data_IF_734757644128
#
_entry.id   IF_734757644128
#
_cell.length_a   1.000
_cell.length_b   1.000
_cell.length_c   1.000
_cell.angle_alpha   90.00
_cell.angle_beta   90.00
_cell.angle_gamma   90.00
#
_symmetry.space_group_name_H-M   'P 1'
#
loop_
_entity.id
_entity.type
_entity.pdbx_description
1 polymer ?
#
# COMPACT_ATOMS: atom_id res chain seq x y z
N UNK A 1 18.48 -16.55 -20.63
CA UNK A 1 18.24 -15.74 -21.52
C UNK A 1 17.62 -14.06 -21.00
N UNK A 2 18.44 -13.08 -21.19
CA UNK A 2 18.51 -11.53 -21.02
C UNK A 2 16.72 -11.22 -21.79
N UNK A 3 16.17 -10.48 -20.36
CA UNK A 3 15.02 -9.87 -21.34
C UNK A 3 15.34 -8.89 -22.49
N UNK A 4 15.04 -8.76 -23.40
CA UNK A 4 15.15 -7.70 -24.52
C UNK A 4 15.19 -6.06 -24.03
N UNK A 5 13.48 -6.51 -22.98
CA UNK A 5 13.46 -4.77 -22.46
C UNK A 5 14.41 -4.22 -21.71
N UNK A 6 14.91 -4.90 -20.60
CA UNK A 6 16.15 -4.54 -20.02
C UNK A 6 17.36 -4.24 -20.80
N UNK A 7 17.75 -4.38 -21.89
CA UNK A 7 18.42 -4.25 -23.01
C UNK A 7 19.61 -2.91 -22.52
N UNK A 8 20.68 -2.71 -22.35
CA UNK A 8 21.25 -1.35 -22.16
C UNK A 8 20.70 -0.32 -23.10
N UNK A 9 20.76 -1.06 -24.72
CA UNK A 9 20.34 0.26 -25.50
C UNK A 9 18.91 0.55 -25.87
N UNK A 10 17.66 -0.33 -25.17
CA UNK A 10 16.23 0.27 -25.31
C UNK A 10 15.86 0.95 -24.17
N UNK A 11 15.81 0.41 -23.10
CA UNK A 11 15.63 0.62 -21.27
C UNK A 11 15.80 2.02 -21.14
N UNK A 12 17.08 2.64 -21.14
CA UNK A 12 17.02 4.20 -21.47
C UNK A 12 16.49 4.72 -22.17
N UNK A 13 16.04 4.49 -23.59
CA UNK A 13 15.12 5.76 -24.35
C UNK A 13 13.42 5.20 -23.53
N UNK A 14 13.18 4.23 -23.27
CA UNK A 14 12.08 3.70 -22.43
C UNK A 14 12.03 4.69 -21.40
N UNK A 15 12.60 4.26 -20.94
CA UNK A 15 12.90 5.42 -19.55
C UNK A 15 12.68 7.20 -19.76
N UNK A 16 13.39 7.49 -20.75
CA UNK A 16 13.57 8.79 -20.89
C UNK A 16 12.31 9.76 -22.01
N UNK A 17 11.54 8.44 -22.70
CA UNK A 17 9.86 8.94 -23.19
C UNK A 17 8.95 8.79 -22.07
N UNK A 18 9.24 7.77 -21.28
CA UNK A 18 8.45 7.97 -20.50
C UNK A 18 8.36 8.84 -18.86
N UNK A 19 9.78 9.28 -18.81
CA UNK A 19 10.03 11.15 -17.99
C UNK A 19 9.60 12.04 -18.67
N UNK A 20 9.33 12.28 -19.70
CA UNK A 20 9.40 13.39 -20.77
C UNK A 20 7.26 13.38 -20.43
N UNK A 21 6.73 11.90 -20.51
CA UNK A 21 5.25 11.58 -20.65
C UNK A 21 5.00 11.83 -18.91
N UNK A 22 4.95 13.25 -18.77
CA UNK A 22 4.24 13.85 -17.27
C UNK A 22 2.67 13.15 -16.90
N UNK A 23 1.84 13.04 -17.90
CA UNK A 23 0.90 12.52 -17.64
C UNK A 23 0.62 10.97 -16.85
N UNK A 24 1.94 10.55 -17.44
CA UNK A 24 1.73 9.00 -16.37
C UNK A 24 2.18 8.89 -15.29
N UNK A 25 2.92 9.12 -14.94
CA UNK A 25 3.43 9.90 -13.68
C UNK A 25 3.43 10.87 -12.73
N UNK A 26 3.43 11.72 -12.61
CA UNK A 26 3.46 13.11 -12.37
C UNK A 26 2.04 13.78 -11.52
N UNK A 27 1.23 13.07 -10.50
CA UNK A 27 0.40 13.65 -10.11
C UNK A 27 0.19 14.89 -9.75
N UNK A 28 0.94 15.64 -9.38
CA UNK A 28 1.18 17.41 -9.53
C UNK A 28 0.49 17.85 -10.79
N UNK A 29 1.07 17.41 -11.58
CA UNK A 29 0.68 18.04 -13.42
C UNK A 29 -0.76 18.27 -13.57
N UNK A 30 -1.20 18.45 -14.21
CA UNK A 30 -2.44 19.22 -14.87
C UNK A 30 -3.06 18.04 -15.85
N UNK A 31 -2.26 17.53 -16.38
CA UNK A 31 -2.01 16.96 -17.52
C UNK A 31 -2.24 15.35 -17.03
N UNK A 32 -2.34 14.68 -15.83
CA UNK A 32 -2.36 13.51 -15.27
C UNK A 32 -3.74 13.17 -14.80
N UNK A 33 -4.75 14.32 -14.54
CA UNK A 33 -6.25 14.45 -15.15
C UNK A 33 -6.97 13.65 -16.30
N UNK A 34 -6.15 14.57 -17.28
CA UNK A 34 -6.34 14.42 -19.11
C UNK A 34 -6.22 12.78 -19.54
N UNK A 35 -7.68 12.13 -19.13
CA UNK A 35 -7.33 11.07 -20.09
C UNK A 35 -7.24 10.67 -21.32
N UNK A 36 -7.27 11.56 -22.17
CA UNK A 36 -6.87 11.60 -23.69
C UNK A 36 -5.60 11.48 -23.43
N UNK A 37 -5.09 12.86 -23.09
CA UNK A 37 -3.37 12.80 -22.91
C UNK A 37 -2.58 11.38 -22.68
N UNK A 38 -2.88 10.96 -21.55
CA UNK A 38 -2.69 9.89 -20.78
C UNK A 38 -2.69 8.70 -21.62
N UNK A 39 -3.87 8.58 -23.10
CA UNK A 39 -4.02 7.29 -23.45
C UNK A 39 -3.23 7.48 -24.57
N UNK A 40 -3.19 8.67 -25.18
CA UNK A 40 -1.98 9.02 -26.60
C UNK A 40 -0.62 8.51 -25.63
N UNK A 41 -0.10 9.22 -24.82
CA UNK A 41 1.33 8.52 -24.08
C UNK A 41 1.24 6.86 -23.63
N UNK A 42 0.57 6.54 -23.45
CA UNK A 42 0.73 4.76 -23.74
C UNK A 42 0.56 4.40 -24.94
N UNK A 43 -0.35 5.15 -25.87
CA UNK A 43 0.22 4.49 -27.27
C UNK A 43 1.53 5.09 -27.56
N UNK A 44 2.33 5.97 -27.16
CA UNK A 44 3.58 6.39 -27.50
C UNK A 44 4.92 5.49 -27.33
N UNK A 45 4.54 4.57 -26.17
CA UNK A 45 5.37 3.59 -25.36
C UNK A 45 5.04 2.41 -25.53
N UNK A 46 3.57 2.23 -26.32
CA UNK A 46 3.50 0.88 -26.98
C UNK A 46 4.18 1.00 -28.48
N UNK A 47 4.13 1.62 -28.96
CA UNK A 47 4.65 2.06 -30.56
C UNK A 47 6.38 1.66 -30.61
N UNK A 48 6.94 2.12 -29.35
CA UNK A 48 8.30 2.04 -28.66
C UNK A 48 8.53 0.73 -28.46
N UNK A 49 7.39 0.03 -27.54
CA UNK A 49 7.83 -1.46 -27.09
C UNK A 49 7.41 -2.60 -28.49
N UNK A 50 6.71 -2.36 -29.53
CA UNK A 50 7.13 -3.22 -30.47
C UNK A 50 7.88 -3.15 -30.94
N UNK A 51 9.03 -2.49 -31.07
CA UNK A 51 10.47 -2.69 -32.09
C UNK A 51 10.98 -4.16 -31.19
N UNK A 52 11.09 -4.22 -29.61
CA UNK A 52 11.39 -5.45 -28.85
C UNK A 52 10.17 -6.35 -28.79
N UNK A 53 8.97 -6.16 -28.63
CA UNK A 53 8.02 -7.41 -28.35
C UNK A 53 7.18 -6.90 -29.18
N UNK A 54 6.63 -7.50 -30.42
CA UNK A 54 5.53 -7.17 -31.89
C UNK A 54 4.25 -7.25 -31.14
N UNK A 55 4.27 -8.13 -29.68
CA UNK A 55 2.31 -8.20 -29.20
C UNK A 55 2.24 -6.95 -27.98
N UNK A 56 3.22 -6.04 -28.27
CA UNK A 56 3.25 -4.94 -26.79
C UNK A 56 1.93 -4.64 -27.31
N UNK A 57 0.94 -4.14 -25.70
CA UNK A 57 0.22 -3.76 -25.61
C UNK A 57 -0.06 -2.92 -24.66
N UNK A 58 -0.91 -1.88 -24.06
CA UNK A 58 -1.13 -1.18 -23.08
C UNK A 58 -1.19 -1.96 -21.69
N UNK A 59 -1.74 -2.76 -21.97
CA UNK A 59 -1.25 -4.07 -20.64
C UNK A 59 0.27 -3.89 -20.46
N UNK A 60 0.97 -4.52 -21.25
CA UNK A 60 2.46 -5.04 -21.48
C UNK A 60 3.01 -3.65 -20.71
N UNK A 61 2.99 -2.50 -21.43
CA UNK A 61 3.19 -1.38 -21.06
C UNK A 61 3.24 -0.70 -19.47
N UNK A 62 1.44 -0.99 -19.64
CA UNK A 62 1.38 -0.69 -17.53
C UNK A 62 1.91 -1.11 -16.67
N UNK A 63 1.83 -3.08 -17.06
CA UNK A 63 3.15 -3.73 -16.35
C UNK A 63 4.26 -3.16 -16.43
N UNK A 64 5.13 -3.19 -17.32
CA UNK A 64 6.39 -2.73 -17.25
C UNK A 64 6.66 -1.48 -16.58
N UNK A 65 5.66 -0.63 -16.53
CA UNK A 65 5.75 0.96 -15.89
C UNK A 65 5.63 0.70 -14.55
N UNK A 66 4.94 -0.38 -13.84
CA UNK A 66 4.72 -0.54 -12.68
C UNK A 66 5.17 -1.20 -12.14
N UNK A 67 6.57 -2.57 -12.95
CA UNK A 67 7.44 -3.59 -12.85
C UNK A 67 8.71 -2.14 -12.20
N UNK A 68 9.05 -1.02 -12.91
CA UNK A 68 10.07 0.09 -12.74
C UNK A 68 9.72 0.72 -11.61
N UNK A 69 8.93 0.96 -11.22
CA UNK A 69 8.13 1.72 -10.30
C UNK A 69 8.30 0.95 -8.82
N UNK A 70 7.91 -0.33 -8.92
CA UNK A 70 8.16 -1.23 -7.87
C UNK A 70 9.54 -1.52 -7.40
N UNK A 71 10.61 -1.83 -8.76
CA UNK A 71 12.12 -1.87 -8.26
C UNK A 71 12.87 -0.65 -7.91
N UNK A 72 12.35 0.49 -8.53
CA UNK A 72 13.23 2.20 -7.81
C UNK A 72 12.26 1.96 -6.69
N UNK A 73 11.52 1.70 -6.03
CA UNK A 73 10.55 2.36 -5.05
C UNK A 73 11.57 1.13 -3.47
N UNK A 74 11.72 -0.20 -3.97
CA UNK A 74 12.36 -1.21 -3.58
C UNK A 74 13.96 -0.38 -3.15
N UNK A 75 14.73 0.03 -4.31
CA UNK A 75 16.37 0.14 -3.87
C UNK A 75 15.83 1.51 -3.09
N UNK A 76 15.12 2.61 -3.65
CA UNK A 76 15.10 3.79 -2.54
C UNK A 76 15.10 3.45 -1.34
N UNK A 77 14.20 2.29 -0.97
CA UNK A 77 13.84 1.94 0.78
C UNK A 77 15.28 1.94 1.16
N UNK A 78 16.18 0.98 0.31
CA UNK A 78 17.45 0.26 1.28
C UNK A 78 18.20 1.79 1.32
N UNK A 79 18.57 2.65 0.37
CA UNK A 79 19.47 3.89 0.44
C UNK A 79 18.67 4.60 1.49
N UNK A 80 17.56 5.03 1.98
CA UNK A 80 16.80 5.42 3.01
C UNK A 80 17.39 4.60 4.42
N UNK A 81 17.34 3.25 4.44
CA UNK A 81 17.01 2.27 5.64
C UNK A 81 18.28 2.41 5.79
N UNK A 82 19.57 2.34 4.96
CA UNK A 82 20.91 2.69 5.49
C UNK A 82 21.42 4.06 6.20
N UNK A 83 20.72 5.43 5.54
CA UNK A 83 21.06 6.61 6.05
C UNK A 83 20.43 6.43 7.37
N UNK A 84 18.86 5.88 7.43
CA UNK A 84 18.42 6.27 8.83
C UNK A 84 18.70 5.26 9.97
N UNK A 85 20.03 4.34 9.67
CA UNK A 85 20.18 3.53 10.62
C UNK A 85 21.85 4.09 11.80
N UNK A 86 22.36 5.02 11.40
CA UNK A 86 23.01 5.78 12.01
C UNK A 86 24.70 5.53 10.92
N UNK A 87 24.40 5.02 10.01
CA UNK A 87 25.83 4.81 9.51
C UNK A 87 26.78 5.60 9.01
N UNK A 88 27.85 5.26 8.54
CA UNK A 88 28.93 6.28 8.03
C UNK A 88 28.67 6.88 6.76
N UNK A 89 28.75 7.71 6.56
CA UNK A 89 28.67 8.41 5.34
C UNK A 89 29.73 7.12 4.11
N UNK A 90 30.23 6.50 4.44
CA UNK A 90 30.93 5.59 3.34
C UNK A 90 29.95 4.07 3.69
N UNK A 91 29.13 4.01 4.57
CA UNK A 91 28.44 2.62 5.06
C UNK A 91 27.03 2.92 4.25
N UNK A 92 26.81 3.92 3.40
CA UNK A 92 25.32 4.11 3.12
C UNK A 92 25.61 3.48 1.59
N UNK A 93 24.13 2.96 1.49
CA UNK A 93 23.92 1.88 0.38
C UNK A 93 23.96 2.20 -0.74
N UNK A 94 24.51 1.87 -1.48
CA UNK A 94 24.47 2.48 -3.34
C UNK A 94 23.70 1.36 -3.78
N UNK A 95 22.96 1.61 -4.79
CA UNK A 95 22.15 0.80 -5.81
C UNK A 95 22.86 -0.12 -6.36
N UNK A 96 22.55 -1.10 -7.01
CA UNK A 96 22.59 -2.03 -7.99
C UNK A 96 22.33 -2.07 -8.86
N UNK A 97 21.29 -1.73 -9.60
CA UNK A 97 20.14 -1.12 -10.54
C UNK A 97 20.83 -0.05 -11.49
N UNK A 98 21.72 -0.41 -12.41
CA UNK A 98 22.45 0.86 -13.43
C UNK A 98 21.59 1.78 -14.15
N UNK A 99 20.69 1.57 -14.15
CA UNK A 99 18.98 2.38 -14.61
C UNK A 99 18.55 2.98 -13.34
N UNK A 100 19.00 3.06 -12.32
CA UNK A 100 18.30 4.07 -10.83
C UNK A 100 18.33 5.15 -11.20
N UNK A 101 19.35 6.14 -11.51
CA UNK A 101 20.06 7.08 -11.68
C UNK A 101 18.48 7.72 -12.60
N UNK A 102 18.59 6.57 -14.22
CA UNK A 102 17.28 7.44 -15.03
C UNK A 102 15.64 7.18 -14.60
N UNK A 103 15.54 7.16 -13.38
CA UNK A 103 14.53 6.99 -12.90
C UNK A 103 14.04 7.89 -11.43
N UNK A 104 15.15 8.78 -10.96
CA UNK A 104 15.40 9.43 -9.89
C UNK A 104 13.86 10.47 -9.92
N UNK A 105 13.83 10.78 -11.43
CA UNK A 105 12.17 11.73 -11.08
C UNK A 105 11.39 10.87 -10.75
N UNK A 106 10.92 9.92 -10.37
CA UNK A 106 9.99 9.44 -9.46
C UNK A 106 9.62 10.27 -8.11
N UNK A 107 11.16 10.27 -7.49
CA UNK A 107 11.03 10.38 -6.13
C UNK A 107 10.07 11.52 -5.88
N UNK A 108 9.83 12.87 -6.73
CA UNK A 108 8.95 13.83 -6.30
C UNK A 108 7.76 13.13 -5.95
N UNK A 109 7.44 12.10 -6.29
CA UNK A 109 6.05 11.00 -6.16
C UNK A 109 6.14 10.58 -5.15
N UNK A 110 7.11 10.44 -4.64
CA UNK A 110 7.00 9.00 -3.29
C UNK A 110 7.14 9.85 -2.22
N UNK A 111 7.74 10.84 -2.05
CA UNK A 111 7.30 11.88 -0.85
C UNK A 111 6.11 12.20 -0.30
N UNK A 112 5.61 11.42 0.69
CA UNK A 112 4.23 11.53 0.93
C UNK A 112 3.90 12.39 1.29
N UNK A 113 2.39 13.15 0.69
CA UNK A 113 1.74 14.43 1.75
C UNK A 113 1.72 14.26 3.07
N UNK A 114 2.29 15.45 3.45
CA UNK A 114 2.56 14.97 5.13
C UNK A 114 0.86 14.59 5.59
N UNK A 115 0.47 13.73 6.07
CA UNK A 115 -1.00 13.72 6.95
C UNK A 115 -1.42 15.24 7.35
N UNK A 116 -2.40 15.86 6.89
CA UNK A 116 -3.15 16.84 7.66
C UNK A 116 -4.14 16.42 8.86
N UNK A 117 -3.45 16.31 10.23
CA UNK A 117 -4.61 15.90 11.02
C UNK A 117 -5.52 17.08 10.76
N UNK A 118 -6.87 16.90 11.01
CA UNK A 118 -7.96 17.67 11.15
C UNK A 118 -8.15 18.40 12.12
N UNK A 119 -7.66 18.64 13.48
CA UNK A 119 -6.69 18.67 14.43
C UNK A 119 -6.74 20.43 14.83
N UNK A 120 -6.12 20.51 13.89
CA UNK A 120 -5.39 21.74 13.40
C UNK A 120 -6.11 23.37 12.96
N UNK A 121 -7.42 23.23 12.49
CA UNK A 121 -8.10 23.90 11.83
C UNK A 121 -9.11 24.83 13.02
N UNK A 122 -9.00 23.96 14.16
CA UNK A 122 -10.14 25.35 14.98
C UNK A 122 -9.34 26.02 15.93
N UNK A 123 -8.76 27.15 15.61
CA UNK A 123 -8.28 28.36 16.17
C UNK A 123 -8.47 29.90 15.45
N UNK A 124 -9.87 30.65 15.52
CA UNK A 124 -9.77 31.65 15.20
C UNK A 124 -9.72 32.27 13.50
N UNK A 125 -11.32 32.49 13.32
CA UNK A 125 -11.89 33.36 13.59
C UNK A 125 -13.47 33.26 13.20
N UNK A 126 -14.37 32.75 13.82
CA UNK A 126 -16.28 33.34 13.74
C UNK A 126 -16.17 34.93 13.00
N UNK A 127 -17.08 35.39 11.90
CA UNK A 127 -18.09 36.73 11.62
C UNK A 127 -18.46 36.07 10.48
N UNK A 128 -20.07 36.56 10.68
CA UNK A 128 -20.34 36.57 9.11
C UNK A 128 -21.48 35.66 8.60
N UNK A 129 -22.46 35.57 9.20
CA UNK A 129 -23.69 35.25 8.45
C UNK A 129 -24.11 33.94 7.34
N UNK A 130 -24.57 33.19 7.50
CA UNK A 130 -26.59 32.32 7.32
C UNK A 130 -26.21 32.48 5.72
N UNK A 131 -26.78 31.03 4.82
CA UNK A 131 -28.20 30.68 4.65
C UNK A 131 -27.75 29.16 4.52
N UNK A 132 -29.06 28.91 4.17
CA UNK A 132 -29.69 27.61 4.37
C UNK A 132 -29.37 26.26 3.36
N UNK A 133 -28.74 25.48 3.41
CA UNK A 133 -28.71 24.24 2.34
C UNK A 133 -28.59 22.76 2.92
N UNK A 134 -29.36 21.86 3.07
CA UNK A 134 -29.42 20.96 3.97
C UNK A 134 -29.45 19.70 3.05
N UNK A 135 -28.26 18.82 2.86
CA UNK A 135 -28.22 17.41 2.63
C UNK A 135 -27.46 16.56 3.21
N UNK A 136 -27.97 15.02 3.18
CA UNK A 136 -27.32 14.16 4.40
C UNK A 136 -26.04 13.86 4.40
N UNK A 137 -26.14 13.09 5.69
CA UNK A 137 -24.62 12.28 5.87
C UNK A 137 -24.06 10.90 4.83
N UNK A 138 -22.75 11.01 4.36
CA UNK A 138 -22.29 9.47 4.23
C UNK A 138 -21.25 9.25 4.46
N UNK A 139 -20.57 8.54 5.73
CA UNK A 139 -19.42 8.37 5.98
C UNK A 139 -18.95 7.36 4.93
N UNK A 140 -17.50 6.87 4.71
CA UNK A 140 -17.54 5.28 4.31
C UNK A 140 -16.05 6.39 4.04
N UNK A 141 -14.80 5.72 5.13
CA UNK A 141 -13.45 5.70 5.46
C UNK A 141 -12.95 4.37 5.95
N UNK A 142 -12.35 4.01 4.96
CA UNK A 142 -12.00 2.20 5.06
C UNK A 142 -10.47 2.57 4.63
N UNK A 143 -9.88 3.04 5.83
CA UNK A 143 -8.19 3.04 6.01
C UNK A 143 -7.69 1.58 7.35
N UNK A 144 -7.05 0.64 6.57
CA UNK A 144 -6.84 -0.05 7.67
C UNK A 144 -5.38 -0.20 7.91
N UNK A 145 -4.64 -1.28 8.96
CA UNK A 145 -3.09 -1.74 8.63
C UNK A 145 -2.49 -0.30 9.47
N UNK A 146 -2.38 -0.28 10.72
CA UNK A 146 -1.33 -0.24 11.64
C UNK A 146 -0.54 -1.16 11.86
N UNK A 147 0.59 -1.45 11.45
CA UNK A 147 1.75 -2.60 11.73
C UNK A 147 2.34 -2.61 13.69
N UNK A 148 2.63 -3.60 13.69
CA UNK A 148 3.43 -3.87 15.42
C UNK A 148 4.49 -3.28 15.55
N UNK A 149 5.29 -2.35 16.91
CA UNK A 149 5.88 -3.29 17.28
C UNK A 149 6.21 -2.39 18.94
N UNK A 150 6.20 -3.27 20.00
CA UNK A 150 6.82 -3.43 21.14
C UNK A 150 7.21 -2.23 22.03
N UNK A 151 7.20 -2.22 23.62
CA UNK A 151 7.92 -2.32 24.77
C UNK A 151 9.16 -1.55 25.17
N UNK A 152 8.96 -0.49 26.13
CA UNK A 152 10.17 -1.13 26.92
C UNK A 152 9.37 0.11 28.33
N UNK A 153 9.70 -0.95 29.59
CA UNK A 153 10.57 -0.06 30.64
C UNK A 153 9.64 0.81 31.47
N UNK A 154 9.59 0.47 33.51
CA UNK A 154 9.12 1.06 34.54
C UNK A 154 9.78 1.21 35.79
N UNK A 155 9.50 2.00 36.52
CA UNK A 155 8.10 2.49 37.19
C UNK A 155 8.46 3.61 37.76
N UNK A 156 8.76 4.24 39.15
CA UNK A 156 7.09 4.38 39.80
C UNK A 156 6.55 5.50 40.52
N UNK A 157 5.82 5.54 41.45
CA UNK A 157 5.13 6.76 42.88
C UNK A 157 4.78 8.17 42.42
N UNK A 158 3.25 8.45 42.98
CA UNK A 158 3.00 7.82 43.42
C UNK A 158 1.33 8.39 43.75
N UNK A 159 0.37 7.23 45.04
CA UNK A 159 -0.68 7.75 45.53
C UNK A 159 -1.80 8.52 44.92
N UNK A 160 -2.92 7.85 44.89
CA UNK A 160 -4.67 8.66 45.08
C UNK A 160 -4.88 10.01 44.51
N UNK A 161 -6.07 9.63 44.01
CA UNK A 161 -8.01 9.88 45.16
C UNK A 161 -8.83 9.55 44.12
N UNK A 162 -9.58 8.57 44.03
CA UNK A 162 -11.17 9.49 43.77
C UNK A 162 -11.89 7.81 43.72
N UNK A 163 -12.92 8.05 44.62
CA UNK A 163 -14.09 7.43 44.22
C UNK A 163 -14.73 5.56 43.71
N UNK A 164 -15.34 5.67 44.91
CA UNK A 164 -16.56 4.07 44.78
C UNK A 164 -17.80 4.40 44.00
N UNK A 165 -18.56 3.70 43.04
CA UNK A 165 -19.46 2.86 43.05
C UNK A 165 -19.66 2.18 41.66
N UNK A 166 -20.38 0.70 41.84
CA UNK A 166 -21.05 0.30 40.38
C UNK A 166 -20.24 -0.46 39.38
N UNK A 167 -19.72 -2.13 39.91
CA UNK A 167 -20.19 -2.90 39.11
C UNK A 167 -21.32 -2.75 37.97
N UNK A 168 -21.50 -3.60 37.16
CA UNK A 168 -20.45 -5.04 36.15
C UNK A 168 -21.03 -5.28 35.05
N UNK A 169 -20.68 -5.05 33.71
CA UNK A 169 -20.95 -5.63 32.70
C UNK A 169 -19.62 -5.57 31.65
N UNK A 170 -19.10 -4.16 31.50
CA UNK A 170 -18.26 -3.85 30.27
C UNK A 170 -16.88 -4.53 30.75
N UNK A 171 -16.77 -4.71 31.53
CA UNK A 171 -15.01 -5.41 32.18
C UNK A 171 -14.85 -6.80 31.28
N UNK A 172 -16.14 -7.16 31.53
CA UNK A 172 -15.76 -8.47 31.23
C UNK A 172 -15.91 -8.75 29.51
N UNK A 173 -16.60 -8.16 29.03
CA UNK A 173 -16.10 -7.52 26.97
C UNK A 173 -15.07 -7.43 26.96
N UNK A 174 -14.47 -6.12 27.94
CA UNK A 174 -13.14 -5.82 26.55
C UNK A 174 -12.74 -6.66 27.52
N UNK A 175 -12.35 -7.53 28.73
CA UNK A 175 -11.19 -8.56 28.98
C UNK A 175 -11.35 -10.09 27.87
N UNK A 176 -12.80 -10.48 27.86
CA UNK A 176 -13.09 -11.06 26.46
C UNK A 176 -12.33 -10.85 25.37
N UNK A 177 -12.89 -9.75 24.79
CA UNK A 177 -12.48 -9.09 23.41
C UNK A 177 -10.67 -9.17 23.16
N UNK A 178 -10.15 -8.42 24.47
CA UNK A 178 -8.95 -8.36 24.36
C UNK A 178 -8.11 -10.17 24.05
N UNK A 179 -8.92 -10.90 25.08
CA UNK A 179 -8.53 -12.28 24.81
C UNK A 179 -8.99 -12.98 23.66
N UNK A 180 -9.73 -12.67 23.08
CA UNK A 180 -9.66 -12.64 21.29
C UNK A 180 -8.99 -12.42 20.49
N UNK A 181 -8.45 -11.40 20.74
CA UNK A 181 -7.68 -10.92 19.93
C UNK A 181 -5.94 -11.10 19.99
N UNK A 182 -5.79 -11.44 21.46
CA UNK A 182 -4.01 -12.19 21.70
C UNK A 182 -4.52 -13.66 21.94
N UNK A 183 -5.43 -13.92 21.29
CA UNK A 183 -5.42 -15.81 20.88
C UNK A 183 -4.27 -15.74 19.63
N UNK A 184 -2.99 -16.32 20.05
CA UNK A 184 -2.22 -16.96 19.22
C UNK A 184 -2.35 -17.84 18.34
N UNK A 185 -2.91 -17.73 17.29
CA UNK A 185 -3.27 -18.24 15.97
C UNK A 185 -2.13 -19.84 15.91
N UNK A 186 -2.49 -21.00 15.77
CA UNK A 186 -1.85 -21.88 15.61
C UNK A 186 -2.09 -22.61 14.49
N UNK A 187 -0.75 -23.42 13.63
CA UNK A 187 -0.72 -23.54 12.23
C UNK A 187 -1.99 -24.53 11.83
N UNK A 188 -3.01 -24.93 12.50
CA UNK A 188 -4.18 -25.66 12.27
C UNK A 188 -5.20 -24.39 11.97
N UNK A 189 -5.07 -22.99 12.34
CA UNK A 189 -6.30 -22.39 12.22
C UNK A 189 -6.19 -22.05 10.30
N UNK A 190 -4.72 -21.58 10.06
CA UNK A 190 -4.39 -21.30 8.82
C UNK A 190 -5.31 -22.38 7.72
N UNK A 191 -4.65 -23.39 8.14
CA UNK A 191 -5.00 -24.74 7.19
C UNK A 191 -6.32 -24.53 7.40
N UNK A 192 -7.74 -24.53 8.43
CA UNK A 192 -8.86 -24.63 8.69
C UNK A 192 -9.27 -23.74 7.91
N UNK A 193 -9.13 -22.10 7.94
CA UNK A 193 -9.15 -21.05 7.07
C UNK A 193 -9.03 -21.37 5.08
N UNK A 194 -7.83 -21.69 5.02
CA UNK A 194 -7.68 -22.46 4.00
C UNK A 194 -8.66 -22.66 3.43
N UNK A 195 -8.80 -24.08 4.14
CA UNK A 195 -9.98 -25.16 3.74
C UNK A 195 -11.62 -24.71 3.38
N UNK A 196 -11.96 -24.15 4.60
CA UNK A 196 -13.48 -23.47 4.45
C UNK A 196 -13.16 -22.32 3.22
N UNK A 197 -12.33 -21.48 3.09
CA UNK A 197 -12.33 -20.63 1.66
C UNK A 197 -12.34 -21.33 0.29
N UNK A 198 -11.79 -22.73 0.60
CA UNK A 198 -11.59 -23.35 -1.03
C UNK A 198 -13.71 -23.82 -0.87
N UNK A 199 -13.79 -24.46 0.09
CA UNK A 199 -14.93 -25.10 -0.11
C UNK A 199 -16.12 -24.48 -0.14
N UNK A 200 -16.15 -22.95 0.31
CA UNK A 200 -16.84 -22.20 0.00
C UNK A 200 -16.93 -21.79 -1.32
N UNK A 201 -15.87 -21.92 -2.15
CA UNK A 201 -15.58 -21.63 -3.81
C UNK A 201 -15.72 -22.99 -4.86
N UNK A 202 -16.25 -23.85 -4.37
CA UNK A 202 -16.32 -24.90 -4.66
C UNK A 202 -18.07 -24.60 -5.65
N UNK A 203 -18.32 -25.73 -6.51
CA UNK A 203 -19.52 -25.71 -7.06
C UNK A 203 -20.37 -26.86 -6.20
N UNK A 204 -21.25 -26.49 -6.31
CA UNK A 204 -22.26 -28.18 -5.28
C UNK A 204 -22.08 -29.25 -5.55
N UNK A 205 -21.71 -29.52 -6.76
CA UNK A 205 -21.25 -30.84 -7.45
C UNK A 205 -20.39 -31.33 -6.79
N UNK A 206 -19.58 -30.37 -6.87
CA UNK A 206 -17.90 -30.38 -6.25
C UNK A 206 -17.73 -31.11 -5.02
N UNK A 207 -18.95 -30.03 -4.11
CA UNK A 207 -18.96 -30.69 -2.33
C UNK A 207 -19.48 -32.01 -2.47
N UNK A 208 -20.56 -32.27 -3.20
CA UNK A 208 -21.41 -33.31 -2.98
C UNK A 208 -20.18 -34.31 -2.98
N UNK A 209 -19.15 -34.09 -3.75
CA UNK A 209 -18.28 -35.48 -3.95
C UNK A 209 -17.15 -34.92 -2.76
N UNK A 210 -17.17 -33.91 -2.33
CA UNK A 210 -15.69 -34.12 -1.33
C UNK A 210 -16.87 -34.79 -0.13
N UNK A 211 -18.03 -34.11 0.25
CA UNK A 211 -18.62 -34.53 1.48
C UNK A 211 -18.03 -35.92 2.24
N UNK A 212 -18.37 -37.37 0.96
CA UNK A 212 -18.30 -38.55 1.74
C UNK A 212 -16.67 -38.66 1.70
N UNK A 213 -15.69 -37.88 0.81
CA UNK A 213 -14.34 -38.38 1.45
C UNK A 213 -13.39 -37.83 2.59
N UNK A 214 -14.30 -36.37 3.18
CA UNK A 214 -14.46 -36.03 4.57
C UNK A 214 -14.81 -36.89 5.46
N UNK A 215 -15.95 -37.46 5.27
CA UNK A 215 -16.23 -38.56 6.13
C UNK A 215 -15.39 -39.85 6.22
N UNK A 216 -14.70 -39.55 5.47
CA UNK A 216 -14.05 -40.97 5.37
C UNK A 216 -12.43 -40.59 6.28
N UNK A 217 -11.97 -39.69 6.36
CA UNK A 217 -10.66 -39.41 6.66
C UNK A 217 -10.78 -38.44 8.04
N UNK A 218 -11.91 -38.63 8.52
CA UNK A 218 -12.19 -37.85 10.64
C UNK A 218 -12.68 -39.56 11.11
#
# INVERSE_FOLDING_TARGET
>A
MVDKFTSPHFLPQFIEMYRDLTCLWKVRSKDYSDRQKCKEAYTKLVELCTVVYAKADISYVTKKIANLRTIFKKELNKINESKRSGAGADEVYVPRLWYFESLHFLTDQEEARPSVSSLDSISGNISGDIEDGTFEEMADSQDLFGNETQSVTSPPVSMTKKRKTRQVSTGNFLLQASAALNQKRDECDDLGAFAAKKIRRMSEDQKQLLEPLLIQLL
#
